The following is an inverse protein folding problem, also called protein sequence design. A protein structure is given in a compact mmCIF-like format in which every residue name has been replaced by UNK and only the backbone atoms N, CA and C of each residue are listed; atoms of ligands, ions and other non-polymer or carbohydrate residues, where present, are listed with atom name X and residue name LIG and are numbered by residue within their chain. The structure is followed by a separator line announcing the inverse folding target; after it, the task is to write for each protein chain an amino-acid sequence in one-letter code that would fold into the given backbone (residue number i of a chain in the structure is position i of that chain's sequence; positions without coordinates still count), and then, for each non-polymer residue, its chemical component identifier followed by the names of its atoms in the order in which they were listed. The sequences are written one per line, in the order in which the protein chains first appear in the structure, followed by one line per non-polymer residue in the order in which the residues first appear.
data_IF_599896774733
#
_entry.id   IF_599896774733
#
_cell.length_a   1.000
_cell.length_b   1.000
_cell.length_c   1.000
_cell.angle_alpha   90.00
_cell.angle_beta   90.00
_cell.angle_gamma   90.00
#
_symmetry.space_group_name_H-M   'P 1'
#
loop_
_entity.id
_entity.type
_entity.pdbx_description
1 polymer ?
#
# COMPACT_ATOMS: atom_id res chain seq x y z
N UNK A 1 -5.22 6.00 1.45
CA UNK A 1 -4.91 6.79 1.11
C UNK A 1 -3.43 6.37 1.11
N UNK A 2 -2.25 6.94 -0.10
CA UNK A 2 -1.34 6.47 -0.43
C UNK A 2 0.04 7.63 -0.75
N UNK A 3 1.38 7.47 -0.38
CA UNK A 3 2.13 8.30 -0.56
C UNK A 3 3.59 7.43 -0.36
N UNK A 4 4.53 8.65 -0.72
CA UNK A 4 6.00 8.12 -0.64
C UNK A 4 6.84 9.05 -0.14
N UNK A 5 8.22 8.75 0.39
CA UNK A 5 9.22 9.54 0.71
C UNK A 5 9.46 10.76 -0.52
N UNK A 6 10.06 9.91 -1.55
CA UNK A 6 10.78 10.19 -2.83
C UNK A 6 9.10 9.70 -4.12
N UNK A 7 8.36 10.84 -4.52
CA UNK A 7 7.65 9.84 -5.14
C UNK A 7 8.13 9.64 -6.86
N UNK A 8 8.01 8.84 -7.44
CA UNK A 8 8.53 9.03 -8.88
C UNK A 8 7.18 9.69 -9.75
N UNK A 9 7.59 10.10 -11.04
CA UNK A 9 7.01 11.01 -11.83
C UNK A 9 5.62 9.88 -12.23
N UNK A 10 5.49 8.71 -12.55
CA UNK A 10 4.56 7.54 -12.86
C UNK A 10 4.52 6.78 -11.72
N UNK A 11 3.40 5.79 -12.14
CA UNK A 11 3.33 4.72 -12.20
C UNK A 11 3.75 3.49 -12.18
N UNK A 12 4.82 2.36 -11.93
CA UNK A 12 5.15 1.39 -12.27
C UNK A 12 3.94 0.82 -13.35
N UNK A 13 4.28 0.63 -14.29
CA UNK A 13 3.66 -0.10 -15.42
C UNK A 13 3.40 -1.48 -15.54
N UNK A 14 4.49 -2.04 -15.00
CA UNK A 14 4.35 -3.35 -14.52
C UNK A 14 3.34 -3.53 -13.22
N UNK A 15 3.07 -2.75 -12.21
CA UNK A 15 2.47 -2.39 -11.01
C UNK A 15 0.51 -2.59 -11.70
N UNK A 16 0.71 -1.30 -12.79
CA UNK A 16 -0.72 -1.52 -13.46
C UNK A 16 -0.88 -3.11 -14.07
N UNK A 17 -0.17 -3.61 -14.68
CA UNK A 17 -0.45 -4.63 -15.39
C UNK A 17 -0.81 -5.91 -14.32
N UNK A 18 -0.43 -5.89 -12.87
CA UNK A 18 -0.69 -7.28 -12.01
C UNK A 18 -2.05 -7.08 -11.45
N UNK A 19 -2.04 -5.29 -11.35
CA UNK A 19 -3.36 -5.15 -10.59
C UNK A 19 -4.40 -5.55 -11.76
N UNK A 20 -4.53 -4.79 -13.09
CA UNK A 20 -5.65 -5.53 -14.04
C UNK A 20 -5.93 -6.85 -13.74
N UNK A 21 -4.87 -7.47 -13.78
CA UNK A 21 -4.89 -9.25 -13.98
C UNK A 21 -5.87 -9.70 -12.42
N UNK A 22 -6.00 -8.53 -11.74
CA UNK A 22 -7.30 -9.13 -10.79
C UNK A 22 -8.32 -8.08 -10.48
N UNK A 23 -8.90 -7.06 -11.89
CA UNK A 23 -9.38 -6.77 -11.93
C UNK A 23 -9.34 -5.04 -11.14
N UNK A 24 -8.63 -4.86 -10.47
CA UNK A 24 -8.23 -3.27 -9.84
C UNK A 24 -7.09 -2.71 -11.17
N UNK A 25 -8.32 -1.36 -11.24
CA UNK A 25 -7.46 0.01 -12.07
C UNK A 25 -7.08 1.34 -10.97
N UNK A 26 -5.46 0.79 -11.65
CA UNK A 26 -4.35 2.04 -10.55
C UNK A 26 -4.49 3.09 -11.50
N UNK A 27 -4.78 3.13 -13.07
CA UNK A 27 -4.37 3.96 -13.80
C UNK A 27 -4.42 5.46 -13.38
N UNK A 28 -5.67 5.68 -12.63
CA UNK A 28 -6.30 6.94 -12.18
C UNK A 28 -5.44 7.77 -10.86
N UNK A 29 -4.63 6.34 -10.13
CA UNK A 29 -3.83 7.29 -9.28
C UNK A 29 -3.07 7.77 -9.80
N UNK A 30 -1.85 8.37 -8.84
CA UNK A 30 -0.49 9.06 -9.16
C UNK A 30 0.29 9.15 -7.90
N UNK A 31 1.43 8.99 -8.21
CA UNK A 31 2.33 8.74 -7.02
C UNK A 31 2.42 10.27 -5.99
N UNK A 32 2.48 10.77 -5.23
CA UNK A 32 2.63 11.56 -4.36
C UNK A 32 3.19 11.28 -2.75
N UNK A 33 3.55 12.33 -2.57
CA UNK A 33 4.41 12.50 -1.13
C UNK A 33 3.17 12.28 -0.32
N UNK A 34 3.62 11.71 0.68
CA UNK A 34 3.09 11.97 2.24
C UNK A 34 2.97 13.27 2.54
N UNK A 35 1.73 13.09 3.37
CA UNK A 35 2.54 14.77 4.33
C UNK A 35 1.96 14.65 5.68
N UNK A 36 2.13 15.25 6.68
CA UNK A 36 1.97 15.44 7.90
C UNK A 36 0.80 15.41 8.49
N UNK A 37 0.09 15.98 7.94
CA UNK A 37 -1.40 16.61 7.86
C UNK A 37 -1.97 14.97 7.40
N UNK A 38 -1.68 14.17 6.78
CA UNK A 38 -2.13 13.37 5.66
C UNK A 38 -1.87 11.52 6.74
N UNK A 39 -0.43 11.70 7.68
CA UNK A 39 -0.23 10.66 8.35
C UNK A 39 -0.76 11.13 9.93
N UNK A 40 -1.04 12.27 9.96
CA UNK A 40 -1.83 12.37 11.53
C UNK A 40 -3.67 12.33 11.24
N UNK A 41 -4.15 12.41 10.30
CA UNK A 41 -5.38 11.82 9.82
C UNK A 41 -5.64 10.27 9.72
N UNK A 42 -4.70 9.84 9.58
CA UNK A 42 -5.13 8.18 9.33
C UNK A 42 -5.00 7.08 10.64
N UNK A 43 -6.22 6.50 11.19
CA UNK A 43 -6.15 5.65 12.09
C UNK A 43 -4.93 4.73 12.14
N UNK A 44 -4.70 4.15 11.02
CA UNK A 44 -3.88 3.04 10.87
C UNK A 44 -2.59 3.50 9.29
N UNK A 45 -0.89 3.78 10.28
CA UNK A 45 -0.46 3.58 9.30
C UNK A 45 0.48 2.50 9.02
N UNK A 46 0.56 2.53 7.89
CA UNK A 46 1.06 0.97 6.88
C UNK A 46 2.91 1.06 6.03
N UNK A 47 3.83 0.59 6.66
CA UNK A 47 5.31 1.36 5.65
C UNK A 47 5.30 0.19 5.35
N UNK A 48 5.94 0.21 3.90
CA UNK A 48 6.53 -0.71 3.05
C UNK A 48 7.99 -0.38 2.45
N UNK A 49 9.03 -0.58 3.75
CA UNK A 49 9.92 -0.28 3.15
C UNK A 49 10.69 1.17 3.02
N UNK A 50 10.10 1.86 4.28
CA UNK A 50 10.76 3.10 4.72
C UNK A 50 10.92 3.60 6.29
N UNK A 51 11.73 3.10 6.30
CA UNK A 51 12.75 2.96 7.92
C UNK A 51 12.40 3.90 8.40
N UNK A 52 12.91 5.68 7.69
CA UNK A 52 13.47 6.76 9.01
C UNK A 52 12.65 7.94 8.56
N UNK A 53 11.65 8.04 7.41
CA UNK A 53 11.07 8.94 7.35
C UNK A 53 9.92 9.65 7.71
N UNK A 54 8.95 8.76 7.86
CA UNK A 54 7.64 8.58 8.59
C UNK A 54 7.67 9.45 9.68
N UNK A 55 6.99 10.40 9.85
CA UNK A 55 6.41 11.00 11.42
C UNK A 55 5.73 10.36 12.16
N UNK A 56 6.42 9.72 13.24
CA UNK A 56 5.41 9.42 14.76
C UNK A 56 4.15 10.01 15.40
N UNK A 57 3.77 9.65 15.13
CA UNK A 57 2.25 9.77 15.73
C UNK A 57 1.47 9.36 17.16
N UNK A 58 1.84 9.88 18.59
CA UNK A 58 0.97 8.54 19.89
C UNK A 58 -0.62 8.48 19.50
N UNK A 59 -0.72 6.78 19.57
CA UNK A 59 -2.10 7.00 19.46
C UNK A 59 -2.75 6.12 18.07
N UNK A 60 -2.22 6.39 17.36
CA UNK A 60 -2.28 5.06 16.41
C UNK A 60 -1.43 3.77 16.24
N UNK A 61 -2.54 2.98 15.26
CA UNK A 61 -1.65 1.55 14.98
C UNK A 61 -0.42 1.74 13.59
N UNK A 62 0.91 1.42 13.90
CA UNK A 62 1.48 1.30 12.93
C UNK A 62 1.89 -0.71 12.81
N UNK A 63 1.84 -0.23 11.26
CA UNK A 63 2.55 -1.54 10.81
C UNK A 63 3.65 -1.63 9.94
N UNK A 64 4.39 -2.53 10.21
CA UNK A 64 6.09 -2.17 9.33
C UNK A 64 5.53 -3.70 8.01
N UNK A 65 5.67 -3.61 7.21
CA UNK A 65 5.36 -4.79 6.15
C UNK A 65 6.90 -4.50 5.64
N UNK A 66 7.73 -5.57 5.73
CA UNK A 66 8.58 -5.91 4.99
C UNK A 66 8.33 -7.06 3.96
N UNK A 67 8.79 -6.41 2.69
CA UNK A 67 8.44 -6.45 1.14
C UNK A 67 9.63 -6.44 0.24
N UNK A 68 9.52 -7.07 -0.68
CA UNK A 68 10.63 -7.06 -1.91
C UNK A 68 10.13 -5.77 -2.52
N UNK A 69 11.19 -4.90 -2.44
CA UNK A 69 11.03 -3.75 -3.35
C UNK A 69 10.61 -4.01 -5.16
N UNK A 70 9.53 -3.60 -5.51
CA UNK A 70 8.90 -3.87 -6.93
C UNK A 70 9.80 -2.90 -7.72
N UNK A 71 10.19 -2.24 -7.57
CA UNK A 71 11.01 -1.34 -8.59
C UNK A 71 12.43 -1.72 -9.84
N UNK A 72 11.57 -1.39 -11.12
CA UNK A 72 12.18 -2.04 -11.71
C UNK A 72 12.68 -3.68 -12.15
N UNK A 73 10.88 -3.93 -11.00
CA UNK A 73 11.07 -5.53 -11.67
C UNK A 73 10.10 -5.80 -12.07
N UNK A 74 10.34 -7.21 -13.44
CA UNK A 74 9.46 -7.76 -14.05
C UNK A 74 7.67 -7.79 -13.36
N UNK A 75 6.77 -8.06 -14.51
CA UNK A 75 5.22 -8.34 -14.42
C UNK A 75 5.21 -9.54 -13.22
N UNK A 76 6.07 -10.96 -13.58
CA UNK A 76 6.00 -12.26 -13.29
C UNK A 76 6.87 -12.14 -11.27
N UNK A 77 7.60 -11.15 -11.16
CA UNK A 77 7.82 -10.86 -9.99
C UNK A 77 7.12 -10.03 -9.18
N UNK A 78 6.41 -9.24 -9.69
CA UNK A 78 5.85 -8.21 -8.79
C UNK A 78 4.77 -9.16 -8.32
N UNK A 79 3.53 -9.89 -9.04
CA UNK A 79 2.45 -11.05 -8.79
C UNK A 79 3.00 -11.42 -7.09
N UNK A 80 4.12 -11.91 -6.35
CA UNK A 80 4.05 -12.77 -5.42
C UNK A 80 3.92 -11.13 -4.49
N UNK A 81 4.31 -10.22 -4.64
CA UNK A 81 4.39 -8.82 -3.94
C UNK A 81 2.97 -8.28 -3.46
N UNK A 82 2.03 -8.68 -4.73
CA UNK A 82 0.69 -8.09 -4.80
C UNK A 82 -0.08 -9.15 -4.13
N UNK A 83 0.19 -10.35 -3.90
CA UNK A 83 -0.62 -11.26 -3.54
C UNK A 83 0.09 -11.50 -1.67
N UNK A 84 0.80 -11.21 -1.49
CA UNK A 84 1.69 -10.84 -0.11
C UNK A 84 0.63 -9.39 0.64
N UNK A 85 0.67 -8.78 -0.40
CA UNK A 85 -0.45 -7.03 -0.13
C UNK A 85 -1.28 -7.51 0.12
N UNK A 86 -2.04 -8.16 -0.65
CA UNK A 86 -3.34 -8.18 -0.54
C UNK A 86 -4.02 -8.86 0.69
N UNK A 87 -3.27 -10.33 0.85
CA UNK A 87 -3.05 -11.29 2.86
C UNK A 87 -3.02 -10.84 4.03
N UNK A 88 -1.94 -9.84 3.94
CA UNK A 88 -1.64 -8.83 4.59
C UNK A 88 -3.19 -7.65 4.81
N UNK A 89 -3.57 -7.05 3.78
CA UNK A 89 -4.77 -6.54 3.95
C UNK A 89 -6.17 -7.17 4.08
N UNK A 90 -6.22 -8.06 3.84
CA UNK A 90 -7.48 -8.64 4.21
C UNK A 90 -7.32 -9.33 5.91
N UNK A 91 -6.25 -9.54 6.34
CA UNK A 91 -5.48 -9.92 7.47
C UNK A 91 -5.66 -8.84 8.69
N UNK A 92 -5.44 -7.17 8.04
CA UNK A 92 -5.64 -5.98 8.68
C UNK A 92 -7.15 -5.87 8.71
N UNK A 93 -8.29 -5.93 7.83
CA UNK A 93 -9.19 -5.56 7.99
C UNK A 93 -10.41 -6.81 8.94
N UNK A 94 -9.47 -7.91 9.26
CA UNK A 94 -10.53 -8.87 10.25
C UNK A 94 -10.30 -8.40 11.22
N UNK A 95 -8.88 -7.97 11.82
CA UNK A 95 -7.83 -7.33 12.73
C UNK A 95 -8.83 -6.19 13.28
N UNK A 96 -9.29 -5.30 12.43
CA UNK A 96 -10.01 -3.88 12.83
C UNK A 96 -11.12 -4.70 12.76
N UNK A 97 -12.03 -5.27 12.66
CA UNK A 97 -13.27 -5.67 13.11
C UNK A 97 -14.10 -5.45 11.59
N UNK A 98 -13.37 -5.16 10.85
CA UNK A 98 -14.04 -5.04 9.39
C UNK A 98 -14.60 -6.37 8.47
N UNK A 99 -15.21 -7.34 8.81
CA UNK A 99 -15.29 -7.99 8.22
C UNK A 99 -17.05 -7.52 7.61
N UNK A 100 -16.53 -7.65 5.88
CA UNK A 100 -17.12 -7.24 5.04
C UNK A 100 -18.59 -8.08 5.17
N UNK A 101 -19.83 -7.33 5.17
CA UNK A 101 -21.11 -7.26 4.85
C UNK A 101 -20.58 -8.00 3.31
N UNK A 102 -20.73 -8.92 2.86
CA UNK A 102 -20.99 -9.29 1.53
C UNK A 102 -22.49 -9.53 1.28
N UNK A 103 -22.73 -8.44 0.74
CA UNK A 103 -24.36 -8.57 0.50
C UNK A 103 -24.38 -9.22 -1.10
N UNK A 104 -25.53 -10.43 -0.90
CA UNK A 104 -25.80 -11.51 -2.11
C UNK A 104 -25.86 -10.64 -3.27
#
# INVERSE_FOLDING_TARGET
MSGGSEPADQINPAAIAVMHEVGIDITTEYPKPWSVETVQAADVVVTMGCDDSCPYFPGKRYENWELADPAGQSVEAIRPIRDDIEQRVRELLISLGVAGVVEP
#
